data_IF_515574094817
#
_entry.id   IF_515574094817
#
_cell.length_a   1.000
_cell.length_b   1.000
_cell.length_c   1.000
_cell.angle_alpha   90.00
_cell.angle_beta   90.00
_cell.angle_gamma   90.00
#
_symmetry.space_group_name_H-M   'P 1'
#
loop_
_entity.id
_entity.type
_entity.pdbx_description
1 polymer ?
#
# COMPACT_ATOMS: atom_id res chain seq x y z
N UNK A 1 8.56 -1.00 29.80
CA UNK A 1 8.58 -0.40 29.20
C UNK A 1 8.83 -0.48 27.85
N UNK A 2 7.85 -1.24 27.24
CA UNK A 2 8.41 -1.35 25.77
C UNK A 2 8.64 0.04 24.64
N UNK A 3 9.98 0.42 24.51
CA UNK A 3 9.72 1.91 23.77
C UNK A 3 8.96 1.67 22.69
N UNK A 4 7.99 2.45 22.48
CA UNK A 4 7.35 2.34 21.13
C UNK A 4 8.09 3.77 20.15
N UNK A 5 8.59 2.64 19.27
CA UNK A 5 9.77 2.75 18.14
C UNK A 5 8.58 3.58 16.62
N UNK A 6 8.42 4.75 17.30
CA UNK A 6 7.54 5.81 15.83
C UNK A 6 8.78 5.58 14.69
N UNK A 7 8.04 5.02 13.38
CA UNK A 7 8.87 5.38 11.98
C UNK A 7 7.72 5.43 11.21
N UNK A 8 8.52 6.39 9.60
CA UNK A 8 7.64 7.05 8.82
C UNK A 8 8.06 6.29 7.99
N UNK A 9 6.92 5.61 7.64
CA UNK A 9 7.28 4.71 6.54
C UNK A 9 6.68 5.91 5.16
N UNK A 10 7.17 5.94 3.77
CA UNK A 10 6.73 5.78 2.33
C UNK A 10 5.91 5.60 1.90
N UNK A 11 4.19 6.02 1.69
CA UNK A 11 3.11 5.37 0.89
C UNK A 11 3.24 6.26 -0.53
N UNK A 12 2.94 5.65 -1.54
CA UNK A 12 2.85 5.55 -2.71
C UNK A 12 1.35 5.36 -3.62
N UNK A 13 1.23 6.16 -4.16
CA UNK A 13 -0.45 5.96 -4.61
C UNK A 13 -0.54 6.19 -6.28
N UNK A 14 -1.94 6.33 -6.12
CA UNK A 14 -2.39 6.16 -7.37
C UNK A 14 -1.56 5.67 -8.67
N UNK A 15 -1.46 4.16 -8.11
CA UNK A 15 -0.72 3.56 -9.38
C UNK A 15 -0.87 2.30 -9.49
N UNK A 16 -0.37 1.46 -9.88
CA UNK A 16 -0.78 -0.26 -10.24
C UNK A 16 1.00 -0.76 -10.11
N UNK A 17 0.96 -2.10 -9.58
CA UNK A 17 2.03 -2.84 -10.08
C UNK A 17 1.38 -3.80 -11.79
N UNK A 18 2.52 -3.91 -12.12
CA UNK A 18 2.94 -3.95 -13.09
C UNK A 18 3.40 -4.80 -13.82
N UNK A 19 3.15 -6.21 -14.01
CA UNK A 19 4.29 -7.32 -14.47
C UNK A 19 4.57 -7.09 -16.22
N UNK A 20 6.25 -6.41 -15.82
CA UNK A 20 6.96 -6.45 -16.94
C UNK A 20 7.54 -7.85 -17.92
N UNK A 21 7.75 -8.01 -19.17
CA UNK A 21 8.35 -8.78 -20.25
C UNK A 21 9.32 -9.74 -19.50
N UNK A 22 9.97 -9.56 -18.75
CA UNK A 22 10.92 -10.27 -17.73
C UNK A 22 10.52 -10.76 -16.90
N UNK A 23 8.69 -10.98 -16.40
CA UNK A 23 8.10 -11.65 -15.54
C UNK A 23 8.54 -10.60 -14.58
N UNK A 24 9.29 -9.74 -13.76
CA UNK A 24 8.96 -8.68 -12.66
C UNK A 24 8.47 -8.06 -12.91
N UNK A 25 7.88 -6.95 -11.64
CA UNK A 25 6.60 -6.33 -10.99
C UNK A 25 7.45 -4.95 -10.77
N UNK A 26 6.88 -3.56 -11.43
CA UNK A 26 7.11 -2.60 -11.19
C UNK A 26 6.13 -1.56 -11.24
N UNK A 27 6.21 -0.67 -9.85
CA UNK A 27 5.24 0.42 -10.20
C UNK A 27 4.98 1.33 -10.73
N UNK A 28 3.73 1.09 -11.50
CA UNK A 28 3.51 2.13 -12.51
C UNK A 28 2.26 3.20 -12.48
N UNK A 29 2.57 4.66 -12.06
CA UNK A 29 1.84 5.48 -11.58
C UNK A 29 0.34 5.74 -12.81
N UNK A 30 -0.38 6.13 -12.01
CA UNK A 30 -1.53 6.46 -13.24
C UNK A 30 -1.61 7.88 -13.46
N UNK A 31 -1.93 8.39 -14.70
CA UNK A 31 -1.78 9.93 -15.20
C UNK A 31 -0.17 10.48 -14.65
N UNK A 32 -0.53 12.08 -14.43
CA UNK A 32 1.23 12.82 -14.38
C UNK A 32 1.87 13.10 -13.38
N UNK A 33 0.80 11.57 -12.60
CA UNK A 33 1.30 11.88 -10.60
C UNK A 33 2.67 11.65 -10.30
N UNK A 34 3.53 12.34 -10.69
CA UNK A 34 4.99 12.03 -9.81
C UNK A 34 5.15 12.79 -8.55
N UNK A 35 4.09 13.39 -7.91
CA UNK A 35 3.81 13.73 -6.38
C UNK A 35 3.16 12.70 -5.50
N UNK A 36 2.57 11.34 -6.09
CA UNK A 36 2.10 10.69 -5.03
C UNK A 36 3.00 9.89 -3.95
N UNK A 37 4.02 10.50 -3.19
CA UNK A 37 4.32 9.78 -2.01
C UNK A 37 4.37 10.92 -0.78
N UNK A 38 3.53 9.88 0.11
CA UNK A 38 3.47 10.79 1.58
C UNK A 38 3.92 10.10 2.59
N UNK A 39 4.63 10.55 3.10
CA UNK A 39 5.35 10.06 5.03
C UNK A 39 3.68 9.76 5.76
N UNK A 40 3.86 8.73 6.02
CA UNK A 40 2.60 8.42 7.23
C UNK A 40 3.90 8.06 8.59
N UNK A 41 3.35 8.24 9.65
CA UNK A 41 3.94 7.88 10.55
C UNK A 41 3.16 6.20 11.46
N UNK A 42 4.11 6.00 11.69
CA UNK A 42 3.37 4.10 12.16
C UNK A 42 3.78 3.82 13.71
N UNK A 43 3.91 2.67 14.37
CA UNK A 43 4.15 2.25 15.28
C UNK A 43 4.98 1.16 15.03
N UNK A 44 5.96 0.46 15.77
CA UNK A 44 6.25 -0.83 15.34
C UNK A 44 5.30 -1.86 15.55
N UNK A 45 3.96 -1.43 16.62
CA UNK A 45 2.97 -1.97 16.96
C UNK A 45 1.65 -2.08 15.90
N UNK A 46 1.50 -0.90 15.14
CA UNK A 46 0.47 -0.84 14.47
C UNK A 46 0.38 -1.97 13.72
N UNK A 47 -1.12 -2.25 13.95
CA UNK A 47 -1.96 -3.12 13.30
C UNK A 47 -2.31 -3.04 11.59
N UNK A 48 -2.81 -4.09 11.13
CA UNK A 48 -3.17 -3.78 9.71
C UNK A 48 -4.37 -2.90 10.03
N UNK A 49 -5.47 -3.00 10.35
CA UNK A 49 -6.89 -1.78 10.55
C UNK A 49 -6.33 -0.48 10.80
N UNK A 50 -5.26 -0.86 11.63
CA UNK A 50 -4.87 0.91 12.12
C UNK A 50 -3.82 1.70 11.10
N UNK A 51 -2.79 1.04 10.28
CA UNK A 51 -2.32 1.44 8.99
C UNK A 51 -3.15 1.88 7.63
N UNK A 52 -4.19 1.09 8.05
CA UNK A 52 -5.26 1.14 6.74
C UNK A 52 -6.20 2.43 7.20
N UNK A 53 -6.48 2.73 8.04
CA UNK A 53 -7.04 4.21 8.68
C UNK A 53 -6.11 5.27 8.60
N UNK A 54 -4.74 4.79 8.85
CA UNK A 54 -3.86 5.84 8.63
C UNK A 54 -3.23 6.52 7.04
N UNK A 55 -3.37 5.62 6.36
CA UNK A 55 -3.61 5.48 5.13
C UNK A 55 -4.62 6.19 4.41
N UNK A 56 -5.85 5.83 4.87
CA UNK A 56 -7.07 6.35 4.35
C UNK A 56 -7.37 7.96 4.78
N UNK A 57 -6.67 8.13 5.65
CA UNK A 57 -7.17 9.32 6.57
C UNK A 57 -5.93 10.37 5.55
N UNK A 58 -4.79 9.70 5.56
CA UNK A 58 -3.71 10.90 4.61
C UNK A 58 -4.02 10.84 3.21
N UNK A 59 -4.03 10.20 2.72
CA UNK A 59 -4.37 9.99 1.16
C UNK A 59 -6.04 10.81 0.68
N UNK A 60 -6.51 11.23 2.15
CA UNK A 60 -7.81 11.39 1.86
C UNK A 60 -9.40 10.65 0.71
N UNK A 61 -8.75 9.48 1.31
CA UNK A 61 -9.57 8.25 0.62
C UNK A 61 -11.20 7.84 1.32
N UNK A 62 -12.15 8.39 0.62
CA UNK A 62 -13.56 8.33 0.34
C UNK A 62 -13.55 6.61 0.66
N UNK A 63 -14.14 5.74 2.18
CA UNK A 63 -14.00 4.53 2.62
C UNK A 63 -15.33 4.00 1.58
N UNK A 64 -16.04 4.88 1.47
CA UNK A 64 -17.70 4.17 1.10
C UNK A 64 -18.09 4.40 -0.56
N UNK A 65 -16.68 4.94 -0.69
CA UNK A 65 -16.49 4.94 -2.88
C UNK A 65 -15.36 4.26 -2.96
N UNK A 66 -14.23 4.19 -2.55
CA UNK A 66 -13.06 3.02 -2.53
C UNK A 66 -12.52 2.49 -1.56
N UNK A 67 -12.15 1.14 -1.51
CA UNK A 67 -11.30 0.30 -0.54
C UNK A 67 -9.76 0.82 -1.54
N UNK A 68 -8.87 0.08 -0.48
CA UNK A 68 -7.76 0.23 -0.30
C UNK A 68 -7.05 -0.94 -0.71
N UNK A 69 -6.10 -1.62 -1.44
CA UNK A 69 -4.94 -2.53 -1.55
C UNK A 69 -3.95 -2.12 -1.49
N UNK A 70 -3.11 -2.59 -0.28
CA UNK A 70 -1.67 -2.18 0.09
C UNK A 70 -0.61 -3.23 -0.15
N UNK A 71 0.20 -3.03 -1.24
CA UNK A 71 1.21 -4.17 -1.41
C UNK A 71 2.50 -3.45 -1.34
N UNK A 72 3.87 -4.52 -1.78
CA UNK A 72 5.21 -3.99 -1.59
C UNK A 72 5.77 -4.94 -2.66
N UNK A 73 6.76 -4.56 -3.21
CA UNK A 73 7.87 -5.39 -3.55
C UNK A 73 9.06 -6.33 -2.57
N UNK A 74 9.01 -7.35 -2.20
CA UNK A 74 10.11 -7.76 -1.81
C UNK A 74 11.23 -7.67 -1.66
N UNK A 75 12.10 -7.19 -0.64
CA UNK A 75 13.57 -6.18 -1.10
C UNK A 75 14.19 -7.49 -1.63
N UNK A 76 15.31 -7.37 -2.17
CA UNK A 76 16.44 -8.64 -2.19
C UNK A 76 16.19 -9.65 -3.72
N UNK A 77 14.93 -9.50 -3.95
CA UNK A 77 14.09 -10.66 -4.76
C UNK A 77 13.81 -9.74 -5.97
N UNK A 78 14.02 -8.92 -6.29
CA UNK A 78 13.60 -8.05 -7.47
C UNK A 78 13.64 -8.73 -8.75
N UNK A 79 15.09 -9.92 -8.92
CA UNK A 79 15.18 -10.55 -10.49
C UNK A 79 14.82 -11.51 -10.50
N UNK A 80 13.41 -12.22 -9.51
CA UNK A 80 12.84 -13.10 -9.64
C UNK A 80 11.61 -12.60 -9.54
N UNK A 81 10.76 -13.57 -10.37
CA UNK A 81 9.28 -13.05 -11.08
C UNK A 81 8.16 -13.37 -10.16
N UNK A 82 8.13 -12.63 -8.53
CA UNK A 82 7.66 -13.16 -7.34
C UNK A 82 5.96 -11.83 -7.20
N UNK A 83 5.27 -11.81 -7.50
CA UNK A 83 4.29 -10.77 -7.55
C UNK A 83 4.64 -9.88 -6.54
N UNK A 84 4.03 -8.82 -6.12
CA UNK A 84 4.06 -7.65 -5.29
C UNK A 84 3.39 -8.44 -3.97
N UNK A 85 3.51 -8.50 -2.96
CA UNK A 85 3.47 -8.70 -1.95
C UNK A 85 2.40 -8.29 -0.91
N UNK A 86 1.24 -8.58 -0.89
CA UNK A 86 -0.03 -7.97 -0.38
C UNK A 86 0.54 -7.96 1.17
N UNK A 87 -0.36 -6.53 1.49
CA UNK A 87 -0.27 -6.07 3.10
C UNK A 87 -1.79 -6.14 3.80
N UNK A 88 -2.05 -7.03 3.87
CA UNK A 88 -3.66 -7.38 4.22
C UNK A 88 -3.88 -8.06 5.82
N UNK A 89 -2.95 -8.06 6.47
CA UNK A 89 -2.90 -9.08 8.04
C UNK A 89 -1.63 -8.30 8.94
N UNK A 90 -2.08 -8.44 10.36
CA UNK A 90 -1.15 -7.86 10.64
C UNK A 90 0.33 -8.25 11.03
N UNK A 91 0.43 -10.40 10.56
CA UNK A 91 1.46 -10.27 10.32
C UNK A 91 2.58 -9.87 9.31
N UNK A 92 1.77 -9.56 8.09
CA UNK A 92 2.33 -8.82 6.78
C UNK A 92 2.38 -7.65 6.98
N UNK A 93 1.89 -7.03 8.24
CA UNK A 93 2.23 -5.18 8.68
C UNK A 93 3.30 -5.65 9.49
N UNK A 94 3.71 -6.18 10.60
CA UNK A 94 4.95 -6.63 11.01
C UNK A 94 6.14 -6.77 10.23
N UNK A 95 6.02 -7.56 9.12
CA UNK A 95 7.04 -8.14 7.95
C UNK A 95 7.10 -6.76 7.40
N UNK A 96 6.90 -5.60 6.97
CA UNK A 96 6.59 -5.09 6.08
C UNK A 96 7.37 -3.88 6.65
N UNK A 97 7.33 -3.99 8.26
CA UNK A 97 8.03 -2.83 9.39
C UNK A 97 9.46 -2.89 9.59
N UNK A 98 9.87 -4.04 9.52
CA UNK A 98 11.18 -4.83 9.55
C UNK A 98 11.79 -4.60 8.05
N UNK A 99 11.46 -4.21 6.71
CA UNK A 99 11.51 -3.85 5.94
C UNK A 99 11.55 -1.90 5.05
N UNK A 100 10.63 -1.48 5.67
CA UNK A 100 10.44 -0.14 5.24
C UNK A 100 11.30 0.85 4.57
N UNK A 101 12.48 0.59 4.85
CA UNK A 101 13.38 1.32 4.62
C UNK A 101 14.02 1.33 3.00
N UNK A 102 13.26 -0.16 3.23
CA UNK A 102 14.13 -1.05 1.33
C UNK A 102 12.91 -0.73 -0.12
N UNK A 103 11.81 -0.49 0.65
CA UNK A 103 10.53 -0.47 -0.65
C UNK A 103 9.67 0.54 0.55
N UNK A 104 8.68 1.18 -0.58
CA UNK A 104 7.66 1.83 -0.02
C UNK A 104 6.26 1.04 0.01
N UNK A 105 5.64 1.52 0.92
CA UNK A 105 4.16 0.86 0.87
C UNK A 105 3.44 1.40 -0.48
N UNK A 106 2.50 0.29 -1.37
CA UNK A 106 2.40 1.03 -2.42
C UNK A 106 0.78 0.86 -2.52
N UNK A 107 0.08 1.62 -2.74
CA UNK A 107 -1.61 1.57 -2.45
C UNK A 107 -2.09 1.64 -3.64
N UNK A 108 -3.09 0.92 -4.14
CA UNK A 108 -4.13 0.88 -5.06
C UNK A 108 -5.20 1.27 -4.76
N UNK A 109 -6.24 2.46 -5.32
CA UNK A 109 -7.74 2.79 -4.99
C UNK A 109 -8.18 1.35 -5.65
N UNK A 110 -9.05 1.06 -4.99
CA UNK A 110 -10.52 0.09 -5.80
C UNK A 110 -11.74 0.23 -5.54
N UNK A 111 -12.15 1.35 -6.95
CA UNK A 111 -13.38 1.51 -7.24
C UNK A 111 -14.44 0.57 -6.37
N UNK A 112 -15.34 0.91 -5.66
CA UNK A 112 -16.50 0.03 -4.90
C UNK A 112 -17.70 -0.33 -6.40
N UNK A 113 -18.12 -0.55 -7.07
CA UNK A 113 -19.15 -0.28 -8.01
C UNK A 113 -19.88 -0.01 -6.71
N UNK A 114 -20.45 1.29 -8.22
CA UNK A 114 -21.92 1.19 -6.72
C UNK A 114 -22.78 0.13 -7.99
N UNK A 115 -23.33 -0.92 -7.23
CA UNK A 115 -24.32 -1.92 -7.74
C UNK A 115 -25.96 -1.19 -8.30
N UNK A 116 -25.94 -1.17 -10.05
CA UNK A 116 -26.69 -0.32 -10.24
C UNK A 116 -28.21 -0.36 -9.36
N UNK A 117 -28.45 0.72 -9.12
CA UNK A 117 -29.72 1.10 -8.35
C UNK A 117 -30.51 1.67 -9.54
N UNK A 118 -30.62 1.53 -10.17
CA UNK A 118 -31.54 1.13 -11.90
C UNK A 118 -32.17 0.83 -12.39
N UNK A 119 -32.50 -0.48 -11.23
CA UNK A 119 -33.56 -1.06 -11.81
C UNK A 119 -34.94 -0.92 -10.54
N UNK A 120 -35.38 -0.09 -10.49
CA UNK A 120 -37.03 -0.19 -10.24
C UNK A 120 -37.27 0.75 -11.11
#
# INVERSE_FOLDING_TARGET
MEVLDNVWISVCYFGEFVENEGGGWTWKYIGNSRANVTPVLVSNTTTYAELCDKVRRVLGVDSMLNDIEMATIVPGISNVPVPPMKIDCDNNVKWYLSVYREVPLCVTLLTKGVEEYERK
#
